data_IF_497124125035
#
_entry.id   IF_497124125035
#
_cell.length_a   1.000
_cell.length_b   1.000
_cell.length_c   1.000
_cell.angle_alpha   90.00
_cell.angle_beta   90.00
_cell.angle_gamma   90.00
#
_symmetry.space_group_name_H-M   'P 1'
#
loop_
_entity.id
_entity.type
_entity.pdbx_description
1 polymer ?
#
# COMPACT_ATOMS: atom_id res chain seq x y z
N UNK A 1 12.34 1.40 -5.58
CA UNK A 1 10.88 0.72 -5.21
C UNK A 1 10.57 0.78 -3.45
N UNK A 2 9.55 0.80 -3.35
CA UNK A 2 9.26 0.61 -1.85
C UNK A 2 8.58 -0.75 -1.47
N UNK A 3 8.78 -1.26 -0.24
CA UNK A 3 8.63 -2.21 0.34
C UNK A 3 7.46 -2.30 0.92
N UNK A 4 6.66 -3.58 1.68
CA UNK A 4 5.68 -3.38 2.25
C UNK A 4 5.57 -2.53 3.56
N UNK A 5 4.64 -1.83 4.03
CA UNK A 5 4.82 -1.33 4.78
C UNK A 5 3.03 -0.80 5.61
N UNK A 6 3.20 -1.21 7.45
CA UNK A 6 2.04 -1.34 7.94
C UNK A 6 2.57 0.09 8.79
N UNK A 7 1.43 1.21 9.11
CA UNK A 7 1.19 2.21 10.01
C UNK A 7 0.09 1.51 10.82
N UNK A 8 1.02 1.46 12.07
CA UNK A 8 0.21 0.55 13.21
C UNK A 8 -0.26 1.70 14.14
N UNK A 9 -1.12 2.00 14.51
CA UNK A 9 -2.34 2.40 15.65
C UNK A 9 -2.40 1.59 17.10
N UNK A 10 -3.31 1.98 18.04
CA UNK A 10 -4.14 3.34 17.75
C UNK A 10 -3.27 4.47 17.92
N UNK A 11 -3.93 5.32 17.43
CA UNK A 11 -3.08 7.07 17.32
C UNK A 11 -3.92 7.87 18.27
N UNK A 12 -3.36 8.31 18.83
CA UNK A 12 -4.03 9.72 20.32
C UNK A 12 -4.67 10.79 19.47
N UNK A 13 -4.02 11.30 18.52
CA UNK A 13 -4.51 12.37 17.65
C UNK A 13 -6.00 11.90 17.28
N UNK A 14 -7.26 12.63 17.00
CA UNK A 14 -8.46 12.49 16.29
C UNK A 14 -8.12 12.24 14.63
N UNK A 15 -6.98 13.34 14.46
CA UNK A 15 -6.98 12.87 12.84
C UNK A 15 -5.19 12.77 12.79
N UNK A 16 -5.04 11.70 11.55
CA UNK A 16 -3.73 11.50 11.21
C UNK A 16 -4.01 11.66 9.72
N UNK A 17 -2.87 12.41 9.60
CA UNK A 17 -2.89 13.30 7.91
C UNK A 17 -1.60 12.46 7.17
N UNK A 18 -1.92 11.61 6.08
CA UNK A 18 -0.78 11.33 5.81
C UNK A 18 -0.73 11.59 3.98
N UNK A 19 0.45 12.40 3.76
CA UNK A 19 0.54 13.25 2.39
C UNK A 19 1.32 12.57 1.74
N UNK A 20 1.01 11.95 0.40
CA UNK A 20 1.73 11.57 -0.58
C UNK A 20 2.31 12.59 -1.63
N UNK A 21 3.25 13.20 -1.68
CA UNK A 21 3.74 14.13 -2.46
C UNK A 21 4.85 13.74 -3.59
N UNK A 22 5.19 12.56 -3.66
CA UNK A 22 5.60 12.20 -4.97
C UNK A 22 5.43 11.17 -5.63
N UNK A 23 5.73 10.31 -6.47
CA UNK A 23 5.55 9.12 -6.93
C UNK A 23 6.55 8.08 -6.10
N UNK A 24 5.51 7.28 -5.96
CA UNK A 24 5.68 6.00 -5.13
C UNK A 24 5.03 4.74 -5.82
N UNK A 25 6.56 3.88 -5.66
CA UNK A 25 6.03 3.19 -6.72
C UNK A 25 6.27 1.50 -6.20
N UNK A 26 5.30 0.45 -6.17
CA UNK A 26 5.66 -1.22 -5.78
C UNK A 26 6.32 -1.35 -6.74
N UNK A 27 7.11 -2.74 -5.75
CA UNK A 27 8.05 -3.92 -6.16
C UNK A 27 7.57 -4.33 -7.35
N UNK A 28 8.27 -4.53 -9.04
CA UNK A 28 8.16 -5.00 -10.44
C UNK A 28 7.27 -6.19 -10.14
N UNK A 29 7.95 -6.87 -9.15
CA UNK A 29 7.09 -8.78 -9.34
C UNK A 29 6.83 -8.72 -7.16
N UNK A 30 6.27 -9.96 -7.59
CA UNK A 30 6.09 -10.70 -6.18
C UNK A 30 7.57 -11.06 -5.83
N UNK A 31 8.00 -11.31 -6.62
CA UNK A 31 9.70 -11.47 -5.85
C UNK A 31 10.51 -10.70 -5.16
N UNK A 32 10.32 -9.61 -5.71
CA UNK A 32 10.67 -8.81 -5.13
C UNK A 32 10.15 -8.16 -3.84
N UNK A 33 8.92 -8.74 -3.39
CA UNK A 33 8.04 -8.18 -2.73
C UNK A 33 8.78 -8.80 -1.18
N UNK A 34 9.14 -8.00 -0.26
CA UNK A 34 9.47 -8.65 0.75
C UNK A 34 8.20 -8.12 1.87
N UNK A 35 7.46 -9.48 2.67
CA UNK A 35 6.45 -9.07 3.42
C UNK A 35 6.73 -8.78 4.69
N UNK A 36 6.34 -7.39 5.55
CA UNK A 36 6.83 -7.71 6.51
C UNK A 36 5.55 -8.06 7.36
N UNK A 37 5.85 -9.25 7.94
CA UNK A 37 5.32 -10.31 8.84
C UNK A 37 4.69 -11.15 8.14
N UNK A 38 3.54 -11.24 8.75
CA UNK A 38 2.35 -12.26 8.14
C UNK A 38 1.61 -12.10 7.12
N UNK A 39 1.35 -10.36 6.43
CA UNK A 39 0.81 -9.74 5.38
C UNK A 39 1.50 -9.64 4.00
N UNK A 40 1.25 -10.75 3.49
CA UNK A 40 1.77 -11.21 2.25
C UNK A 40 1.25 -10.11 1.26
N UNK A 41 -0.20 -9.81 1.21
CA UNK A 41 -0.78 -9.40 0.52
C UNK A 41 -1.12 -7.86 -0.17
N UNK A 42 -0.86 -7.24 1.46
CA UNK A 42 -0.72 -5.83 1.20
C UNK A 42 0.19 -5.20 1.05
N UNK A 43 0.29 -3.87 0.37
CA UNK A 43 1.52 -2.80 -0.25
C UNK A 43 1.46 -1.76 1.03
N UNK A 44 0.74 -1.21 1.35
CA UNK A 44 0.47 -0.01 2.31
C UNK A 44 -0.90 -0.16 3.50
N UNK A 45 -0.66 -0.40 4.32
CA UNK A 45 -1.29 -1.09 5.22
C UNK A 45 -1.73 0.16 6.46
N UNK A 46 -3.22 0.43 6.76
CA UNK A 46 -3.35 1.49 7.98
C UNK A 46 -4.08 0.64 9.20
N UNK A 47 -3.45 0.28 9.89
CA UNK A 47 -3.84 -0.48 10.87
C UNK A 47 -4.61 -0.16 12.35
N UNK A 48 -5.53 -0.21 12.48
CA UNK A 48 -5.68 0.70 13.81
C UNK A 48 -5.87 2.45 13.82
N UNK A 49 -5.89 2.90 12.71
CA UNK A 49 -5.65 4.07 12.79
C UNK A 49 -7.18 4.59 12.45
N UNK A 50 -8.10 5.82 13.47
CA UNK A 50 -9.03 6.45 13.81
C UNK A 50 -8.37 8.21 12.67
N UNK A 51 -9.51 8.15 12.45
CA UNK A 51 -9.72 9.31 11.87
C UNK A 51 -8.29 10.03 10.44
N UNK A 52 -8.25 8.72 9.72
CA UNK A 52 -7.28 8.74 8.76
C UNK A 52 -7.51 9.25 7.63
N UNK A 53 -6.95 10.42 7.18
CA UNK A 53 -6.70 10.94 6.01
C UNK A 53 -5.59 11.10 5.07
N UNK A 54 -5.69 10.59 3.71
CA UNK A 54 -4.45 10.27 2.98
C UNK A 54 -4.71 11.41 1.82
N UNK A 55 -3.87 12.20 1.36
CA UNK A 55 -3.72 13.84 0.95
C UNK A 55 -2.42 13.67 -0.08
N UNK A 56 -2.68 14.76 -0.64
CA UNK A 56 -1.27 15.13 -1.71
C UNK A 56 -1.56 15.03 -3.21
N UNK A 57 -0.76 15.41 -3.60
CA UNK A 57 -0.78 15.81 -4.98
C UNK A 57 0.24 14.67 -5.99
N UNK A 58 0.80 13.82 -5.59
CA UNK A 58 1.69 12.81 -5.95
C UNK A 58 0.59 11.32 -6.47
N UNK A 59 1.34 10.24 -6.82
CA UNK A 59 1.47 9.27 -7.40
C UNK A 59 1.49 8.15 -6.85
N UNK A 60 0.76 6.77 -6.43
CA UNK A 60 0.78 5.48 -6.42
C UNK A 60 0.86 4.99 -7.33
N UNK A 61 1.48 4.29 -7.73
CA UNK A 61 1.85 2.94 -8.55
C UNK A 61 2.14 1.91 -8.10
N UNK A 62 0.71 1.21 -7.90
CA UNK A 62 0.83 -0.11 -7.47
C UNK A 62 1.41 -1.19 -8.17
N UNK A 63 1.96 -1.51 -9.63
CA UNK A 63 2.21 -2.20 -10.60
C UNK A 63 1.19 -3.66 -10.60
N UNK A 64 0.12 -3.33 -10.68
CA UNK A 64 -0.70 -4.30 -10.03
C UNK A 64 -0.52 -5.58 -11.60
N UNK A 65 -0.41 -5.20 -12.19
CA UNK A 65 -0.46 -5.57 -13.60
C UNK A 65 0.43 -7.32 -13.57
N UNK A 66 1.48 -7.27 -12.25
CA UNK A 66 2.13 -7.89 -12.56
C UNK A 66 2.17 -9.11 -10.77
N UNK A 67 0.96 -8.44 -10.71
CA UNK A 67 0.38 -9.22 -9.35
C UNK A 67 -0.92 -9.90 -9.77
N UNK A 68 -1.50 -9.80 -10.97
CA UNK A 68 -3.11 -10.64 -11.53
C UNK A 68 -2.22 -11.83 -11.91
N UNK A 69 -3.30 -13.10 -11.81
CA UNK A 69 -2.65 -14.05 -12.30
C UNK A 69 -3.32 -13.83 -14.08
N UNK A 70 -3.21 -14.19 -15.00
CA UNK A 70 -3.06 -13.97 -16.33
C UNK A 70 -4.87 -14.40 -17.24
N UNK A 71 -5.24 -15.39 -15.73
CA UNK A 71 -6.50 -15.86 -16.22
C UNK A 71 -7.35 -14.21 -15.64
N UNK A 72 -8.28 -13.91 -16.44
CA UNK A 72 -8.71 -12.51 -16.33
C UNK A 72 -9.74 -12.23 -15.36
N UNK A 73 -10.00 -13.34 -14.43
CA UNK A 73 -10.16 -13.16 -13.05
C UNK A 73 -10.33 -12.67 -11.81
N UNK A 74 -8.90 -12.33 -12.13
CA UNK A 74 -8.12 -11.45 -10.87
C UNK A 74 -7.79 -10.37 -11.17
N UNK A 75 -7.95 -9.90 -12.28
CA UNK A 75 -8.15 -8.31 -12.90
C UNK A 75 -9.29 -7.57 -12.29
N UNK A 76 -9.06 -6.10 -11.59
CA UNK A 76 -9.79 -5.28 -11.00
C UNK A 76 -10.55 -4.53 -12.51
N UNK A 77 -11.66 -4.68 -13.22
CA UNK A 77 -12.13 -3.98 -14.44
C UNK A 77 -12.50 -2.36 -13.60
#
# INVERSE_FOLDING_TARGET
>A
MTQPLTFQGPCKSATINVMIGGNVTAPASRENWKPDGNDHDSWITFNQISGLVVNGGGTLNAQGASWWDKSANDRPT
#
